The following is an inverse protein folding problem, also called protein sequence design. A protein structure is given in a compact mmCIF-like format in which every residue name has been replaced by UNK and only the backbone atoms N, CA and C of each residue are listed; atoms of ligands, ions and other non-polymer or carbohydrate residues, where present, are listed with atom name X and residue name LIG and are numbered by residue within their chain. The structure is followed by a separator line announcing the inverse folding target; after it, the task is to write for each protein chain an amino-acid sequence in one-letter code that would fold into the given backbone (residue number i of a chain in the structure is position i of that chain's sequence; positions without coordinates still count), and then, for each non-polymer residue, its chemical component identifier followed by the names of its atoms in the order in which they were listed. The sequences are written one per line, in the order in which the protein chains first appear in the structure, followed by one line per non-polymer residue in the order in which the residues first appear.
data_IF_301649512032
#
_entry.id   IF_301649512032
#
_cell.length_a   1.000
_cell.length_b   1.000
_cell.length_c   1.000
_cell.angle_alpha   90.00
_cell.angle_beta   90.00
_cell.angle_gamma   90.00
#
_symmetry.space_group_name_H-M   'P 1'
#
loop_
_entity.id
_entity.type
_entity.pdbx_description
1 polymer ?
#
# COMPACT_ATOMS: atom_id res chain seq x y z
N UNK A 1 1.46 -15.21 -7.00
CA UNK A 1 0.13 -15.95 -6.93
C UNK A 1 0.75 -17.03 -5.66
N UNK A 2 -0.44 -17.74 -4.58
CA UNK A 2 -0.14 -19.09 -4.50
C UNK A 2 -1.22 -20.04 -4.26
N UNK A 3 -0.69 -21.34 -4.32
CA UNK A 3 -1.91 -22.67 -4.37
C UNK A 3 -2.99 -22.02 -2.78
N UNK A 4 -2.54 -21.44 -1.81
CA UNK A 4 -3.45 -20.94 -0.94
C UNK A 4 -3.67 -19.31 -1.48
N UNK A 5 -4.80 -19.42 -2.04
CA UNK A 5 -4.83 -17.71 -2.53
C UNK A 5 -5.17 -16.43 -1.52
N UNK A 6 -5.16 -17.07 -0.26
CA UNK A 6 -5.39 -16.11 0.74
C UNK A 6 -3.51 -15.59 1.13
N UNK A 7 -2.69 -16.46 0.81
CA UNK A 7 -1.31 -15.85 0.93
C UNK A 7 -1.06 -15.39 -0.56
N UNK A 8 -1.39 -14.53 -1.41
CA UNK A 8 -0.97 -14.38 -2.55
C UNK A 8 -0.85 -12.92 -2.37
N UNK A 9 0.48 -12.34 -2.51
CA UNK A 9 0.44 -11.15 -2.42
C UNK A 9 0.48 -9.94 -3.19
N UNK A 10 -0.15 -8.41 -3.54
CA UNK A 10 -0.11 -8.21 -4.86
C UNK A 10 1.01 -7.15 -5.08
N UNK A 11 1.02 -7.07 -6.35
CA UNK A 11 2.27 -5.98 -6.97
C UNK A 11 3.09 -5.09 -5.69
N UNK A 12 1.78 -4.27 -5.01
CA UNK A 12 2.33 -3.19 -4.12
C UNK A 12 3.10 -4.02 -3.14
N UNK A 13 2.85 -4.82 -2.36
CA UNK A 13 3.43 -5.10 -1.39
C UNK A 13 4.87 -6.06 -1.96
N UNK A 14 5.47 -6.40 -3.42
CA UNK A 14 6.74 -6.44 -3.49
C UNK A 14 7.34 -4.98 -3.91
N UNK A 15 6.46 -3.98 -4.08
CA UNK A 15 7.21 -2.87 -4.25
C UNK A 15 7.48 -2.26 -3.01
N UNK A 16 6.90 -2.56 -1.69
CA UNK A 16 7.22 -1.90 -0.61
C UNK A 16 8.30 -3.28 -0.10
N UNK A 17 8.29 -3.99 -0.10
CA UNK A 17 9.78 -5.44 0.18
C UNK A 17 10.78 -4.45 -0.67
N UNK A 18 10.53 -4.11 -1.90
CA UNK A 18 11.95 -3.77 -2.32
C UNK A 18 12.76 -2.60 -1.71
N UNK A 19 11.80 -1.12 -1.75
CA UNK A 19 11.64 0.16 -0.81
C UNK A 19 12.77 -0.42 0.32
N UNK A 20 12.56 -1.31 1.52
CA UNK A 20 12.84 -1.84 2.25
C UNK A 20 14.16 -2.42 2.13
N UNK A 21 14.14 -2.97 1.30
CA UNK A 21 15.64 -3.98 0.61
C UNK A 21 16.74 -2.70 0.37
N UNK A 22 16.13 -2.06 -0.11
CA UNK A 22 17.07 -0.48 -1.01
C UNK A 22 17.50 0.55 -0.39
N UNK A 23 17.07 0.30 1.17
CA UNK A 23 17.86 1.84 1.93
C UNK A 23 16.57 2.22 2.42
N UNK A 24 14.85 1.82 2.34
CA UNK A 24 14.09 2.26 2.60
C UNK A 24 13.52 4.11 1.99
N UNK A 25 13.16 4.47 2.73
CA UNK A 25 12.99 5.84 2.31
C UNK A 25 10.87 5.81 2.60
N UNK A 26 10.27 6.98 1.59
CA UNK A 26 8.63 7.18 1.70
C UNK A 26 8.42 7.32 0.04
N UNK A 27 7.18 7.04 -0.42
CA UNK A 27 6.60 6.50 -1.35
C UNK A 27 6.33 7.98 -1.58
N UNK A 28 6.39 8.57 -2.69
CA UNK A 28 5.68 10.20 -2.93
C UNK A 28 4.39 9.80 -3.89
N UNK A 29 4.71 8.97 -4.81
CA UNK A 29 3.26 8.72 -5.83
C UNK A 29 3.54 7.05 -6.80
N UNK A 30 2.38 6.52 -6.62
CA UNK A 30 1.46 5.10 -7.06
C UNK A 30 1.13 5.59 -8.02
N UNK A 31 1.32 4.25 -8.87
CA UNK A 31 0.27 3.57 -9.89
C UNK A 31 0.72 2.19 -10.43
N UNK A 32 -1.06 1.57 -10.13
CA UNK A 32 -1.01 0.29 -10.32
C UNK A 32 -1.72 0.09 -11.79
N UNK A 33 -1.04 -0.66 -12.55
CA UNK A 33 -1.55 -1.11 -13.81
C UNK A 33 -2.11 -2.72 -13.34
N UNK A 34 -2.81 -3.20 -14.69
CA UNK A 34 -3.61 -4.75 -14.77
C UNK A 34 -3.85 -4.07 -16.04
N UNK A 35 -3.59 -5.31 -16.91
CA UNK A 35 -3.57 -5.75 -18.60
C UNK A 35 -3.65 -4.08 -19.30
N UNK A 36 -2.59 -3.37 -18.82
CA UNK A 36 -2.11 -2.25 -19.00
C UNK A 36 -3.59 -1.20 -19.01
N UNK A 37 -4.45 -1.36 -17.96
CA UNK A 37 -5.27 -0.27 -17.38
C UNK A 37 -5.16 0.22 -15.95
N UNK A 38 -5.11 0.89 -15.70
CA UNK A 38 -5.24 1.40 -14.27
C UNK A 38 -6.35 0.81 -13.92
N UNK A 39 -5.24 0.19 -12.49
CA UNK A 39 -6.34 -0.56 -10.96
C UNK A 39 -5.92 0.09 -10.08
N UNK A 40 -7.21 0.37 -9.03
CA UNK A 40 -7.33 0.89 -7.70
C UNK A 40 -6.98 0.20 -7.05
N UNK A 41 -5.72 0.09 -6.01
CA UNK A 41 -5.48 -0.59 -4.85
C UNK A 41 -6.68 -1.36 -3.98
N UNK A 42 -6.12 -2.75 -3.73
CA UNK A 42 -6.88 -3.10 -2.40
C UNK A 42 -6.69 -2.37 -1.58
N UNK A 43 -7.91 -2.84 -0.30
CA UNK A 43 -7.66 -2.44 0.86
C UNK A 43 -6.56 -2.55 1.63
N UNK A 44 -5.79 -3.89 1.74
CA UNK A 44 -4.60 -4.34 2.25
C UNK A 44 -3.62 -3.46 1.66
N UNK A 45 -3.50 -3.20 0.76
CA UNK A 45 -2.55 -2.26 -0.28
C UNK A 45 -2.63 -1.22 0.33
N UNK A 46 -3.99 -0.42 0.40
CA UNK A 46 -4.01 1.17 0.58
C UNK A 46 -3.13 1.18 2.63
N UNK A 47 -3.29 0.79 2.93
CA UNK A 47 -2.77 0.32 4.49
C UNK A 47 -1.18 -0.14 4.02
N UNK A 48 -1.32 -0.62 3.58
CA UNK A 48 0.93 -0.66 3.59
C UNK A 48 0.68 0.61 2.21
N UNK A 49 0.55 1.42 1.51
CA UNK A 49 0.61 2.68 1.33
C UNK A 49 0.60 3.32 1.90
N UNK A 50 -0.11 3.66 2.43
CA UNK A 50 -0.54 4.62 3.89
C UNK A 50 0.79 4.86 5.17
N UNK A 51 0.85 3.58 5.47
CA UNK A 51 2.62 3.20 5.83
C UNK A 51 4.03 3.91 5.81
N UNK A 52 4.19 3.21 4.51
CA UNK A 52 4.95 4.01 3.49
C UNK A 52 4.87 5.37 2.75
N UNK A 53 3.73 5.90 2.92
CA UNK A 53 3.93 7.02 2.21
C UNK A 53 2.58 8.21 2.70
N UNK A 54 1.93 7.93 3.59
CA UNK A 54 1.19 8.88 4.81
C UNK A 54 0.43 9.54 3.93
N UNK A 55 -0.17 10.78 4.26
CA UNK A 55 -1.75 11.36 4.11
C UNK A 55 -1.61 11.84 2.59
N UNK A 56 -0.07 12.30 2.36
CA UNK A 56 0.34 13.15 0.84
C UNK A 56 0.76 12.05 -0.17
N UNK A 57 1.06 10.72 0.08
CA UNK A 57 1.29 9.96 -0.90
C UNK A 57 0.22 9.83 -2.36
N UNK A 58 0.50 10.72 -3.33
CA UNK A 58 -0.25 10.26 -4.50
C UNK A 58 -0.72 9.05 -5.00
N UNK A 59 -1.98 8.14 -5.07
CA UNK A 59 -2.16 7.25 -6.13
C UNK A 59 -3.36 7.46 -7.07
N UNK A 60 -3.08 6.89 -7.80
CA UNK A 60 -3.44 6.82 -9.42
C UNK A 60 -5.03 5.79 -9.13
N UNK A 61 -6.39 6.97 -9.33
CA UNK A 61 -7.65 6.07 -9.55
C UNK A 61 -8.22 7.04 -10.45
N UNK A 62 -8.61 5.54 -11.43
CA UNK A 62 -9.39 6.22 -12.76
C UNK A 62 -8.89 6.94 -13.84
N UNK A 63 -7.15 7.04 -13.69
CA UNK A 63 -6.54 8.50 -14.46
C UNK A 63 -5.82 9.16 -13.80
N UNK A 64 -6.49 9.61 -12.86
CA UNK A 64 -6.41 10.56 -12.14
C UNK A 64 -5.40 10.60 -10.72
N UNK A 65 -4.23 11.08 -10.42
CA UNK A 65 -3.50 11.13 -9.05
C UNK A 65 -4.47 11.78 -7.64
N UNK A 66 -4.73 10.51 -6.53
CA UNK A 66 -5.55 11.10 -5.20
C UNK A 66 -4.75 11.32 -4.61
N UNK A 67 -4.37 11.63 -3.41
CA UNK A 67 -3.94 11.46 -2.24
C UNK A 67 -4.50 10.61 -1.33
N UNK A 68 -3.83 9.48 -0.37
CA UNK A 68 -4.11 8.89 -0.03
C UNK A 68 -5.23 9.08 1.17
N UNK A 69 -5.65 10.36 1.13
CA UNK A 69 -6.93 10.50 2.19
C UNK A 69 -7.68 10.56 1.35
N UNK A 70 -7.99 10.21 0.50
CA UNK A 70 -9.18 9.86 -0.49
C UNK A 70 -9.61 8.43 -0.67
N UNK A 71 -8.53 7.79 -0.36
CA UNK A 71 -8.55 6.23 -0.60
C UNK A 71 -8.95 5.55 0.85
N UNK A 72 -8.51 5.75 2.20
CA UNK A 72 -8.60 5.64 3.56
C UNK A 72 -8.56 6.69 4.34
N UNK A 73 -10.41 7.35 4.37
CA UNK A 73 -10.43 8.02 5.08
C UNK A 73 -10.86 7.61 6.56
N UNK A 74 -9.94 8.26 7.91
CA UNK A 74 -9.27 7.69 8.48
C UNK A 74 -8.81 6.80 9.28
N UNK A 75 -7.37 6.16 7.93
CA UNK A 75 -6.70 5.31 8.17
C UNK A 75 -6.42 4.72 9.53
N UNK A 76 -6.29 3.54 9.93
CA UNK A 76 -5.71 2.71 10.83
C UNK A 76 -3.98 3.55 10.99
N UNK A 77 -3.78 4.15 12.37
CA UNK A 77 -2.84 4.64 12.82
C UNK A 77 -2.03 4.43 12.82
N UNK A 78 -0.48 4.72 12.24
CA UNK A 78 0.95 3.51 12.60
C UNK A 78 1.39 3.31 13.41
N UNK A 79 0.59 3.47 14.90
CA UNK A 79 0.79 3.17 16.12
C UNK A 79 -0.26 2.10 16.73
N UNK A 80 -0.82 1.22 15.47
CA UNK A 80 -1.58 0.11 16.31
C UNK A 80 -0.46 -1.07 16.75
N UNK A 81 0.02 -0.59 17.71
CA UNK A 81 0.82 -1.73 18.61
C UNK A 81 -0.01 -2.63 19.28
N UNK A 82 -0.38 -3.69 18.03
CA UNK A 82 -0.14 -5.19 18.65
C UNK A 82 1.16 -5.65 19.48
N UNK A 83 1.20 -5.26 20.59
CA UNK A 83 1.96 -5.51 22.09
C UNK A 83 1.34 -7.41 22.12
N UNK A 84 2.66 -7.92 21.60
CA UNK A 84 2.55 -9.50 21.96
C UNK A 84 2.44 -9.44 23.90
N UNK A 85 0.98 -9.92 23.91
CA UNK A 85 0.70 -9.90 25.41
C UNK A 85 1.77 -11.06 26.14
N UNK A 86 2.54 -11.68 25.20
CA UNK A 86 2.77 -12.90 25.77
C UNK A 86 5.06 -12.71 25.51
N UNK A 87 5.15 -11.66 25.01
CA UNK A 87 6.55 -11.21 23.98
C UNK A 87 6.79 -11.94 22.91
#
# INVERSE_FOLDING_TARGET
ENASYGLTLCAECGMISELARTGGGRLVAVCTLGNDAPVTPCGRCRQLLWEHGGPSLLVEVDGVPRPMTDLIPHAFPEASNFTNPNG
#
